data_IF_782400610855
#
_entry.id   IF_782400610855
#
_cell.length_a   1.000
_cell.length_b   1.000
_cell.length_c   1.000
_cell.angle_alpha   90.00
_cell.angle_beta   90.00
_cell.angle_gamma   90.00
#
_symmetry.space_group_name_H-M   'P 1'
#
loop_
_entity.id
_entity.type
_entity.pdbx_description
1 polymer ?
#
# COMPACT_ATOMS: atom_id res chain seq x y z
N UNK A 1 8.09 11.74 -3.79
CA UNK A 1 9.16 11.37 -4.56
C UNK A 1 8.65 9.95 -4.59
N UNK A 2 8.12 9.21 -6.00
CA UNK A 2 7.60 8.16 -6.10
C UNK A 2 9.02 7.27 -5.82
N UNK A 3 9.22 6.61 -4.99
CA UNK A 3 10.28 5.07 -5.04
C UNK A 3 9.17 3.92 -5.68
N UNK A 4 9.92 3.20 -6.52
CA UNK A 4 9.36 1.83 -6.96
C UNK A 4 10.00 1.06 -7.11
N UNK A 5 9.56 0.01 -6.26
CA UNK A 5 10.24 -1.36 -5.62
C UNK A 5 9.64 -2.92 -6.43
N UNK A 6 10.16 -3.80 -6.85
CA UNK A 6 9.65 -4.52 -7.57
C UNK A 6 10.48 -5.76 -7.02
N UNK A 7 11.23 -5.73 -5.97
CA UNK A 7 11.58 -7.08 -4.87
C UNK A 7 11.32 -6.79 -3.62
N UNK A 8 11.63 -8.35 -2.94
CA UNK A 8 11.65 -7.80 -1.52
C UNK A 8 12.64 -7.23 -0.46
N UNK A 9 13.77 -7.76 -1.18
CA UNK A 9 15.04 -6.70 -1.14
C UNK A 9 15.32 -5.47 -1.25
N UNK A 10 14.62 -4.80 -2.34
CA UNK A 10 14.93 -3.84 -1.88
C UNK A 10 13.46 -2.91 -1.18
N UNK A 11 12.63 -3.61 -1.18
CA UNK A 11 11.45 -3.33 -0.19
C UNK A 11 12.34 -2.97 1.65
N UNK A 12 13.14 -4.54 2.13
CA UNK A 12 13.65 -4.01 3.17
C UNK A 12 14.70 -2.99 2.98
N UNK A 13 15.43 -2.73 1.72
CA UNK A 13 16.53 -1.42 1.67
C UNK A 13 15.73 -0.75 2.00
N UNK A 14 14.34 -0.28 1.33
CA UNK A 14 13.93 1.21 1.75
C UNK A 14 13.48 1.42 3.32
N UNK A 15 12.83 0.02 3.64
CA UNK A 15 12.65 0.36 5.09
C UNK A 15 13.68 0.75 6.19
N UNK A 16 15.02 -0.16 6.13
CA UNK A 16 15.96 -0.06 6.78
C UNK A 16 16.58 1.56 6.53
N UNK A 17 16.90 1.82 5.35
CA UNK A 17 17.07 3.33 5.03
C UNK A 17 16.47 4.56 5.45
N UNK A 18 14.94 4.47 5.27
CA UNK A 18 14.09 4.95 6.39
C UNK A 18 14.46 5.41 7.58
N UNK A 19 14.39 4.28 8.65
CA UNK A 19 14.36 3.81 10.16
C UNK A 19 15.88 5.01 10.14
N UNK A 20 16.77 4.64 9.38
CA UNK A 20 18.31 5.09 9.84
C UNK A 20 18.46 6.49 9.82
N UNK A 21 17.25 7.06 9.48
CA UNK A 21 17.51 8.53 9.44
C UNK A 21 16.35 9.59 10.69
N UNK A 22 16.57 9.59 11.66
CA UNK A 22 15.26 10.12 12.46
C UNK A 22 15.33 11.44 12.64
N UNK A 23 16.10 12.73 11.43
CA UNK A 23 15.72 13.60 11.48
C UNK A 23 14.73 14.82 10.88
N UNK A 24 13.23 13.69 10.70
CA UNK A 24 12.13 14.12 10.09
C UNK A 24 10.98 12.84 10.55
N UNK A 25 10.04 13.08 11.00
CA UNK A 25 9.01 12.34 11.24
C UNK A 25 8.36 11.93 9.54
N UNK A 26 8.93 10.94 8.44
CA UNK A 26 9.06 11.18 7.42
C UNK A 26 6.69 10.00 7.65
N UNK A 27 6.19 10.41 6.81
CA UNK A 27 5.31 9.28 6.76
C UNK A 27 5.27 8.41 5.87
N UNK A 28 5.13 7.09 5.72
CA UNK A 28 5.40 6.08 4.75
C UNK A 28 4.58 5.47 4.37
N UNK A 29 4.01 5.45 3.20
CA UNK A 29 2.86 4.61 2.59
C UNK A 29 3.22 3.84 1.71
N UNK A 30 3.46 2.56 1.98
CA UNK A 30 3.82 1.05 0.97
C UNK A 30 2.53 1.29 0.33
N UNK A 31 1.88 1.29 -1.35
CA UNK A 31 1.38 0.92 -2.45
C UNK A 31 1.85 -0.46 -3.10
N UNK A 32 1.02 -1.70 -2.83
CA UNK A 32 1.30 -2.82 -2.97
C UNK A 32 0.10 -3.12 -4.41
N UNK A 33 0.81 -2.89 -5.86
CA UNK A 33 -0.16 -3.13 -6.94
C UNK A 33 0.19 -4.00 -7.73
N UNK A 34 -0.22 -4.59 -8.50
CA UNK A 34 -0.16 -4.97 -9.87
C UNK A 34 0.91 -4.72 -11.05
N UNK A 35 2.00 -4.78 -11.62
CA UNK A 35 2.66 -4.84 -12.48
C UNK A 35 2.17 -4.03 -13.57
N UNK A 36 2.98 -2.21 -14.23
CA UNK A 36 1.73 -1.85 -15.03
C UNK A 36 2.41 -2.38 -16.08
N UNK A 37 1.66 -2.01 -17.79
CA UNK A 37 2.28 -2.66 -19.01
C UNK A 37 2.86 -0.93 -19.55
N UNK A 38 3.21 -1.22 -20.92
CA UNK A 38 3.30 -0.17 -21.74
C UNK A 38 2.86 1.21 -21.62
N UNK A 39 1.89 1.09 -21.38
CA UNK A 39 0.51 1.86 -21.58
C UNK A 39 0.02 2.58 -19.80
N UNK A 40 1.10 2.04 -18.92
CA UNK A 40 1.01 2.84 -17.80
C UNK A 40 -0.21 1.69 -16.42
N UNK A 41 -1.16 1.26 -17.01
CA UNK A 41 -2.13 0.03 -16.84
C UNK A 41 -1.55 -1.08 -15.78
N UNK A 42 -2.39 -1.05 -14.77
CA UNK A 42 -2.11 -2.48 -14.04
C UNK A 42 -2.81 -3.76 -14.66
N UNK A 43 -2.21 -5.05 -14.56
CA UNK A 43 -3.32 -5.78 -14.96
C UNK A 43 -4.54 -6.19 -14.03
N UNK A 44 -4.23 -5.41 -12.84
CA UNK A 44 -5.34 -5.61 -11.61
C UNK A 44 -6.51 -4.32 -12.02
N UNK A 45 -7.63 -4.66 -11.94
CA UNK A 45 -8.76 -3.83 -12.17
C UNK A 45 -8.73 -2.97 -11.20
N UNK A 46 -8.90 -3.65 -10.02
CA UNK A 46 -8.97 -2.67 -8.86
C UNK A 46 -7.82 -1.68 -8.53
N UNK A 47 -6.57 -2.25 -8.85
CA UNK A 47 -5.66 -1.03 -9.66
C UNK A 47 -5.35 -0.13 -9.60
N UNK A 48 -6.02 -0.40 -10.97
CA UNK A 48 -6.36 0.95 -12.08
C UNK A 48 -7.31 2.05 -11.24
N UNK A 49 -8.54 1.69 -10.79
CA UNK A 49 -9.45 2.54 -10.36
C UNK A 49 -8.82 3.49 -9.07
N UNK A 50 -8.03 2.55 -8.03
CA UNK A 50 -7.25 2.92 -6.66
C UNK A 50 -6.02 4.13 -7.37
N UNK A 51 -5.68 3.83 -7.97
CA UNK A 51 -4.19 4.55 -8.56
C UNK A 51 -4.39 6.47 -8.84
N UNK A 52 -5.69 7.05 -9.24
CA UNK A 52 -6.03 7.88 -9.58
C UNK A 52 -6.43 8.61 -8.49
N UNK A 53 -6.68 8.13 -7.77
CA UNK A 53 -7.77 8.74 -6.37
C UNK A 53 -6.70 8.49 -5.09
N UNK A 54 -5.42 7.76 -5.10
CA UNK A 54 -4.53 7.95 -3.99
C UNK A 54 -3.47 8.71 -4.36
N UNK A 55 -3.22 9.10 -6.07
CA UNK A 55 -2.61 9.80 -6.29
C UNK A 55 -3.38 11.73 -6.24
N UNK A 56 -4.40 11.76 -6.31
CA UNK A 56 -5.21 12.58 -6.28
C UNK A 56 -5.06 13.26 -4.55
N UNK A 57 -5.05 12.44 -3.80
CA UNK A 57 -5.22 12.44 -2.14
C UNK A 57 -3.87 12.80 -1.88
N UNK A 58 -2.73 12.28 -2.57
CA UNK A 58 -1.64 12.89 -2.20
C UNK A 58 -1.28 14.10 -2.35
N UNK A 59 -1.62 14.57 -3.72
CA UNK A 59 -1.25 15.90 -4.33
C UNK A 59 -2.17 16.63 -3.34
N UNK A 60 -3.69 16.59 -3.57
CA UNK A 60 -4.22 17.07 -2.31
C UNK A 60 -3.83 17.68 -0.87
N UNK A 61 -2.94 16.88 -0.66
CA UNK A 61 -2.35 17.05 0.69
C UNK A 61 -1.18 17.71 0.80
N UNK A 62 -0.21 17.35 -0.57
CA UNK A 62 0.82 17.94 -0.80
C UNK A 62 2.03 18.51 0.72
N UNK A 63 1.99 17.24 1.59
CA UNK A 63 2.97 16.91 2.67
C UNK A 63 4.14 16.49 2.01
N UNK A 64 5.03 17.30 2.50
CA UNK A 64 6.38 17.56 1.67
C UNK A 64 6.76 15.82 2.96
N UNK A 65 6.60 15.96 3.95
CA UNK A 65 6.95 14.32 4.82
C UNK A 65 6.30 13.30 4.18
N UNK A 66 5.29 13.26 3.40
CA UNK A 66 4.70 12.12 2.96
C UNK A 66 5.32 11.71 1.82
N UNK A 67 5.33 10.17 1.91
CA UNK A 67 6.31 9.35 0.93
C UNK A 67 5.31 8.15 0.68
N UNK A 68 5.18 8.55 -0.65
CA UNK A 68 4.78 6.83 -0.96
C UNK A 68 5.40 6.05 -1.95
N UNK A 69 5.51 4.17 -1.40
CA UNK A 69 6.77 3.72 -2.25
C UNK A 69 5.34 2.73 -2.87
N UNK A 70 5.64 2.60 -3.82
CA UNK A 70 4.61 1.74 -5.00
C UNK A 70 5.84 0.27 -4.96
N UNK A 71 5.18 -0.65 -4.66
CA UNK A 71 5.80 -2.09 -4.80
C UNK A 71 4.52 -2.88 -5.52
N UNK A 72 5.51 -2.74 -6.75
CA UNK A 72 4.96 -3.90 -7.66
C UNK A 72 5.17 -5.57 -7.25
N UNK A 73 4.07 -6.41 -7.09
CA UNK A 73 3.93 -7.70 -6.85
C UNK A 73 4.41 -8.48 -7.82
N UNK A 74 4.70 -8.09 -9.09
CA UNK A 74 4.93 -8.71 -10.00
C UNK A 74 3.38 -8.87 -11.04
N UNK A 75 4.13 -9.65 -11.97
CA UNK A 75 2.63 -9.83 -13.34
C UNK A 75 2.11 -10.92 -12.71
N UNK A 76 0.47 -11.59 -13.24
CA UNK A 76 -0.53 -12.02 -12.38
C UNK A 76 -0.24 -13.54 -12.27
N UNK A 77 0.59 -13.96 -12.99
CA UNK A 77 0.94 -15.57 -12.97
C UNK A 77 1.98 -15.86 -11.38
N UNK A 78 2.95 -14.36 -11.31
CA UNK A 78 3.70 -14.55 -10.33
C UNK A 78 2.68 -14.05 -8.97
N UNK A 79 1.84 -13.54 -8.81
CA UNK A 79 1.08 -13.26 -7.96
C UNK A 79 -0.06 -14.03 -7.48
N UNK A 80 -0.12 -14.55 -8.25
CA UNK A 80 -1.67 -16.12 -8.13
C UNK A 80 -0.57 -17.28 -7.25
N UNK A 81 0.88 -17.26 -7.76
CA UNK A 81 1.40 -17.95 -6.92
C UNK A 81 1.52 -17.93 -5.14
N UNK A 82 0.92 -18.63 -4.46
CA UNK A 82 0.95 -18.76 -2.76
C UNK A 82 2.52 -18.38 -2.68
N UNK A 83 3.13 -19.46 -2.99
CA UNK A 83 4.92 -18.60 -2.83
C UNK A 83 5.39 -17.23 -3.22
N UNK A 84 4.37 -16.48 -3.81
CA UNK A 84 4.74 -15.31 -3.84
C UNK A 84 5.60 -14.72 -2.90
N UNK A 85 6.79 -14.05 -2.81
CA UNK A 85 7.75 -13.68 -1.61
C UNK A 85 6.94 -11.82 -0.80
N UNK A 86 5.75 -11.43 -1.53
CA UNK A 86 4.97 -10.56 -0.64
C UNK A 86 3.74 -10.83 -0.26
N UNK A 87 3.12 -12.48 -0.80
CA UNK A 87 2.43 -12.54 0.25
C UNK A 87 3.02 -13.57 1.67
N UNK A 88 4.17 -14.20 1.36
CA UNK A 88 4.85 -15.24 2.37
C UNK A 88 5.51 -13.56 3.20
N UNK A 89 5.80 -12.35 2.84
CA UNK A 89 6.43 -11.28 3.55
C UNK A 89 6.42 -11.38 5.01
N UNK A 90 7.72 -11.85 6.25
CA UNK A 90 7.12 -11.62 7.72
C UNK A 90 6.17 -10.95 8.02
N UNK A 91 6.86 -9.54 7.77
CA UNK A 91 5.91 -8.37 8.28
C UNK A 91 4.90 -7.89 7.79
N UNK A 92 4.90 -8.10 6.15
CA UNK A 92 3.26 -7.48 5.14
C UNK A 92 2.23 -8.45 4.95
N UNK A 93 2.76 -9.79 4.74
CA UNK A 93 2.15 -10.81 4.26
C UNK A 93 0.68 -10.44 3.40
N UNK A 94 1.22 -9.45 2.48
CA UNK A 94 -0.06 -9.29 1.79
C UNK A 94 -0.84 -9.87 0.90
N UNK A 95 -2.12 -10.40 1.16
CA UNK A 95 -2.77 -11.16 0.24
C UNK A 95 -4.15 -10.89 -0.92
N UNK A 96 -3.84 -9.70 -1.17
CA UNK A 96 -4.65 -9.06 -2.11
C UNK A 96 -4.39 -7.60 -2.19
N UNK A 97 -4.12 -7.17 -3.89
CA UNK A 97 -4.18 -6.25 -4.20
C UNK A 97 -5.41 -5.04 -4.82
N UNK A 98 -5.49 -4.38 -5.14
CA UNK A 98 -4.28 -3.47 -4.43
C UNK A 98 -4.18 -3.34 -2.88
N UNK A 99 -3.05 -2.77 -2.34
CA UNK A 99 -2.87 -2.71 -0.68
C UNK A 99 -2.63 -1.68 -0.36
N UNK A 100 -2.93 -0.54 0.48
CA UNK A 100 -2.22 0.75 1.09
C UNK A 100 -1.56 0.18 2.49
N UNK A 101 -0.60 0.09 2.95
CA UNK A 101 -0.10 0.33 4.41
C UNK A 101 0.68 1.46 4.91
N UNK A 102 0.15 2.16 5.94
CA UNK A 102 0.71 3.19 6.81
C UNK A 102 2.14 2.39 7.78
N UNK A 103 2.88 2.71 7.61
CA UNK A 103 4.23 1.76 8.54
C UNK A 103 4.26 2.04 9.40
N UNK A 104 4.77 3.06 9.73
CA UNK A 104 4.79 3.53 11.47
C UNK A 104 3.56 3.45 12.16
N UNK A 105 1.96 3.66 11.45
CA UNK A 105 0.79 4.19 12.58
C UNK A 105 0.44 1.97 12.27
N UNK A 106 1.19 1.48 11.88
CA UNK A 106 0.68 -0.09 11.44
C UNK A 106 -0.74 -0.34 10.91
N UNK A 107 -1.67 0.53 9.96
CA UNK A 107 -2.50 0.56 9.43
C UNK A 107 -2.27 0.34 7.87
N UNK A 108 -3.43 -0.16 7.53
CA UNK A 108 -3.31 -0.86 6.38
C UNK A 108 -4.92 -0.63 5.61
N UNK A 109 -5.30 -0.68 4.29
CA UNK A 109 -6.26 -0.66 3.57
C UNK A 109 -6.07 -1.50 2.22
N UNK A 110 -7.48 -2.67 2.37
CA UNK A 110 -7.02 -3.17 0.79
C UNK A 110 -8.04 -3.13 -0.07
N UNK A 111 -8.13 -3.59 -1.20
CA UNK A 111 -8.64 -3.75 -2.27
C UNK A 111 -9.85 -2.66 -3.00
N UNK A 112 -11.78 -2.49 -2.20
CA UNK A 112 -12.34 -1.35 -2.24
C UNK A 112 -11.71 -1.00 -1.52
N UNK A 113 -11.17 -0.67 -0.31
CA UNK A 113 -10.45 0.68 0.34
C UNK A 113 -9.77 1.38 0.17
N UNK A 114 -9.42 1.02 -0.97
CA UNK A 114 -7.98 1.72 -1.88
C UNK A 114 -8.80 2.72 -2.77
N UNK A 115 -10.12 2.42 -3.27
CA UNK A 115 -10.84 3.11 -4.14
C UNK A 115 -11.69 3.93 -3.63
N UNK A 116 -11.65 4.13 -2.21
CA UNK A 116 -11.93 5.44 -1.11
C UNK A 116 -11.26 6.38 -1.02
N UNK A 117 -11.70 7.33 -1.16
CA UNK A 117 -11.05 9.37 -1.31
C UNK A 117 -10.88 9.27 0.39
N UNK A 118 -11.69 9.06 0.99
CA UNK A 118 -11.97 9.73 2.26
C UNK A 118 -11.14 8.87 3.31
N UNK A 119 -10.90 7.01 3.32
CA UNK A 119 -10.43 6.12 3.20
C UNK A 119 -9.13 6.13 3.51
N UNK A 120 -8.85 6.80 2.09
CA UNK A 120 -6.58 6.81 2.09
C UNK A 120 -6.75 8.06 2.25
N UNK A 121 -7.16 9.48 2.35
CA UNK A 121 -6.92 10.40 3.47
C UNK A 121 -6.47 9.88 4.49
N UNK A 122 -7.57 9.51 5.39
CA UNK A 122 -7.45 9.16 6.95
C UNK A 122 -5.95 7.79 6.89
N UNK A 123 -6.53 7.14 6.21
CA UNK A 123 -5.18 6.24 6.32
C UNK A 123 -4.12 7.23 6.12
N UNK A 124 -3.49 7.94 5.15
CA UNK A 124 -2.09 9.19 4.93
C UNK A 124 -2.66 9.88 6.51
N UNK A 125 -3.06 10.16 6.93
CA UNK A 125 -3.19 11.09 8.09
C UNK A 125 -2.98 10.40 9.52
N UNK A 126 -2.91 9.03 9.84
CA UNK A 126 -2.75 7.91 10.45
C UNK A 126 -3.87 7.92 11.57
N UNK A 127 -5.33 8.15 10.80
CA UNK A 127 -6.45 8.46 11.73
C UNK A 127 -7.36 7.09 11.44
N UNK A 128 -7.05 6.42 10.26
CA UNK A 128 -7.96 5.70 10.75
C UNK A 128 -8.03 4.61 12.22
N UNK A 129 -10.10 4.72 12.35
CA UNK A 129 -10.32 4.27 13.19
C UNK A 129 -9.88 3.09 13.44
N UNK A 130 -10.62 1.52 14.23
CA UNK A 130 -10.78 0.57 14.62
C UNK A 130 -12.67 1.08 13.88
N UNK A 131 -12.72 -0.01 12.76
CA UNK A 131 -14.45 0.01 12.55
C UNK A 131 -14.38 0.41 11.00
N UNK A 132 -13.93 0.79 10.22
CA UNK A 132 -14.25 1.02 8.86
C UNK A 132 -13.11 0.43 7.54
N UNK A 133 -13.90 -0.61 7.15
CA UNK A 133 -13.37 -0.47 5.44
C UNK A 133 -14.29 -1.77 5.12
N UNK A 134 -15.38 -1.46 4.04
CA UNK A 134 -16.02 -2.38 3.34
C UNK A 134 -16.90 -3.65 2.91
N UNK A 135 -17.63 -3.76 2.49
CA UNK A 135 -18.47 -5.08 2.26
C UNK A 135 -17.99 -5.94 1.79
N UNK A 136 -17.41 -7.40 1.76
CA UNK A 136 -17.76 -8.59 2.20
C UNK A 136 -16.95 -9.39 2.23
N UNK A 137 -16.99 -10.52 3.30
CA UNK A 137 -16.11 -11.40 3.64
C UNK A 137 -15.30 -10.79 5.09
N UNK A 138 -15.96 -11.50 6.06
CA UNK A 138 -15.27 -11.38 7.23
C UNK A 138 -13.90 -11.26 7.89
N UNK A 139 -13.50 -9.87 7.92
CA UNK A 139 -12.59 -9.57 9.11
C UNK A 139 -13.72 -8.82 9.87
N UNK A 140 -13.19 -9.34 11.47
CA UNK A 140 -13.75 -8.68 12.31
C UNK A 140 -12.80 -7.57 12.33
N UNK A 141 -13.76 -5.98 11.99
CA UNK A 141 -13.21 -4.73 12.27
C UNK A 141 -12.74 -4.40 10.78
N UNK A 142 -12.52 -4.95 9.78
CA UNK A 142 -12.08 -4.42 8.62
C UNK A 142 -10.81 -4.26 8.40
N UNK A 143 -10.16 -3.64 9.91
CA UNK A 143 -8.72 -3.46 9.96
C UNK A 143 -7.45 -4.47 10.08
N UNK A 144 -7.13 -5.26 9.05
CA UNK A 144 -6.19 -6.00 9.54
C UNK A 144 -4.66 -5.78 9.78
N UNK A 145 -4.92 -5.28 11.48
CA UNK A 145 -3.45 -4.97 11.39
C UNK A 145 -2.39 -6.06 11.18
N UNK A 146 -1.08 -5.87 10.52
CA UNK A 146 -0.08 -6.29 10.60
C UNK A 146 0.18 -7.31 12.02
N UNK A 147 -0.16 -8.76 12.09
CA UNK A 147 -0.13 -9.40 12.83
C UNK A 147 1.80 -9.33 13.65
#
# INVERSE_FOLDING_TARGET
MFTSIDSVEKLNDFIESNNATPETTKTIILLFTGTKNSAGKSWCPDCNVADPIIEKVHNDLNDPNLTIATVFVGDLSSWKNGENPFRRHPKFQVNCVPTLIHLEKNQRLEEAGCADEELVQRLFQGSLNEGYASKTGVCTDGVCRLR
#
